data_IF_744963057429
#
_entry.id   IF_744963057429
#
_cell.length_a   1.000
_cell.length_b   1.000
_cell.length_c   1.000
_cell.angle_alpha   90.00
_cell.angle_beta   90.00
_cell.angle_gamma   90.00
#
_symmetry.space_group_name_H-M   'P 1'
#
loop_
_entity.id
_entity.type
_entity.pdbx_description
1 polymer ?
#
# COMPACT_ATOMS: atom_id res chain seq x y z
N UNK A 1 21.77 0.33 12.85
CA UNK A 1 20.99 -0.78 12.87
C UNK A 1 19.47 0.39 12.19
N UNK A 2 19.09 1.67 12.70
CA UNK A 2 18.69 2.67 12.12
C UNK A 2 18.26 2.62 10.93
N UNK A 3 19.61 2.48 9.40
CA UNK A 3 19.48 2.22 8.23
C UNK A 3 18.95 1.09 7.96
N UNK A 4 19.03 0.12 8.72
CA UNK A 4 18.63 -1.53 8.20
C UNK A 4 17.28 -1.67 8.69
N UNK A 5 16.40 -1.25 10.11
CA UNK A 5 15.45 -0.60 9.62
C UNK A 5 14.46 -0.36 8.74
N UNK A 6 15.03 0.72 8.45
CA UNK A 6 14.41 2.05 7.34
C UNK A 6 14.91 0.95 5.93
N UNK A 7 15.51 0.36 6.04
CA UNK A 7 15.36 -0.13 4.72
C UNK A 7 14.63 -1.45 4.36
N UNK A 8 14.33 -2.51 5.93
CA UNK A 8 13.28 -3.38 5.47
C UNK A 8 11.89 -2.42 5.51
N UNK A 9 11.74 -1.55 6.21
CA UNK A 9 9.97 -0.89 6.42
C UNK A 9 10.29 -0.22 4.67
N UNK A 10 11.16 -0.31 4.12
CA UNK A 10 11.24 0.47 2.56
C UNK A 10 10.40 -0.72 1.60
N UNK A 11 10.63 -1.78 2.18
CA UNK A 11 9.98 -3.19 1.05
C UNK A 11 8.69 -3.00 1.30
N UNK A 12 8.46 -3.11 2.89
CA UNK A 12 6.64 -3.01 3.03
C UNK A 12 5.97 -1.53 2.79
N UNK A 13 6.50 -0.96 2.42
CA UNK A 13 6.08 0.84 2.01
C UNK A 13 5.64 0.90 0.84
N UNK A 14 7.13 0.12 -0.32
CA UNK A 14 6.72 -0.07 -1.68
C UNK A 14 5.70 -0.74 -1.86
N UNK A 15 5.46 -2.27 -1.10
CA UNK A 15 4.36 -3.16 -1.43
C UNK A 15 2.89 -2.39 -1.31
N UNK A 16 2.86 -2.07 -0.30
CA UNK A 16 1.81 -0.98 0.50
C UNK A 16 1.37 0.16 -1.01
N UNK A 17 2.42 0.59 -1.37
CA UNK A 17 1.84 1.56 -2.44
C UNK A 17 1.78 0.73 -4.06
N UNK A 18 2.13 -0.03 -3.67
CA UNK A 18 2.00 -0.78 -5.10
C UNK A 18 0.80 -1.56 -5.35
N UNK A 19 -0.59 -2.08 -4.47
CA UNK A 19 -1.39 -2.66 -4.24
C UNK A 19 -2.68 -1.47 -4.93
N UNK A 20 -2.94 -0.40 -4.72
CA UNK A 20 -3.31 0.35 -5.71
C UNK A 20 -3.40 0.28 -7.19
N UNK A 21 -2.12 0.91 -7.58
CA UNK A 21 -1.79 0.27 -8.68
C UNK A 21 -1.84 -0.67 -9.47
N UNK A 22 -2.02 -1.87 -8.94
CA UNK A 22 -2.33 -3.36 -9.26
C UNK A 22 -3.93 -3.50 -9.46
N UNK A 23 -4.51 -2.92 -8.31
CA UNK A 23 -5.94 -2.81 -8.74
C UNK A 23 -6.55 -1.90 -10.06
N UNK A 24 -5.47 -0.57 -10.41
CA UNK A 24 -5.86 0.00 -11.42
C UNK A 24 -5.89 -0.73 -12.77
N UNK A 25 -4.51 -1.79 -12.57
CA UNK A 25 -4.22 -2.39 -14.06
C UNK A 25 -5.29 -3.27 -14.04
N UNK A 26 -6.05 -3.96 -12.98
CA UNK A 26 -7.18 -4.81 -13.60
C UNK A 26 -8.31 -4.14 -13.85
N UNK A 27 -8.52 -2.98 -13.44
CA UNK A 27 -9.51 -2.18 -14.16
C UNK A 27 -9.26 -2.09 -15.95
N UNK A 28 -8.05 -1.45 -16.36
CA UNK A 28 -7.72 -1.11 -17.06
C UNK A 28 -7.77 -2.26 -18.57
N UNK A 29 -7.46 -3.29 -17.80
CA UNK A 29 -8.01 -5.11 -18.45
C UNK A 29 -9.17 -5.36 -18.66
N UNK A 30 -9.57 -4.92 -18.01
CA UNK A 30 -10.86 -5.55 -17.62
C UNK A 30 -12.54 -4.56 -18.20
N UNK A 31 -12.18 -2.81 -18.36
CA UNK A 31 -12.13 -2.06 -19.64
C UNK A 31 -12.11 -2.46 -20.95
N UNK A 32 -10.96 -3.10 -21.12
CA UNK A 32 -10.66 -3.50 -22.24
C UNK A 32 -11.04 -4.49 -23.04
N UNK A 33 -11.32 -5.06 -21.54
CA UNK A 33 -12.21 -6.47 -22.54
C UNK A 33 -13.80 -6.29 -22.53
N UNK A 34 -13.83 -5.06 -21.56
CA UNK A 34 -15.34 -4.54 -22.08
C UNK A 34 -15.41 -4.13 -23.66
N UNK A 35 -14.74 -3.37 -23.78
CA UNK A 35 -14.91 -2.56 -24.87
C UNK A 35 -14.70 -3.50 -26.25
N UNK A 36 -13.69 -4.74 -26.22
CA UNK A 36 -14.12 -5.82 -26.97
C UNK A 36 -15.52 -6.19 -27.73
N UNK A 37 -16.47 -6.01 -26.77
CA UNK A 37 -17.66 -6.50 -26.83
C UNK A 37 -18.51 -5.65 -27.62
N UNK A 38 -17.75 -4.49 -27.31
CA UNK A 38 -19.14 -2.66 -27.59
C UNK A 38 -19.31 -3.02 -29.03
N UNK A 39 -19.35 -3.74 -30.00
CA UNK A 39 -19.92 -3.92 -31.16
C UNK A 39 -20.89 -4.70 -30.75
N UNK A 40 -21.53 -5.38 -29.86
CA UNK A 40 -22.65 -6.82 -29.76
C UNK A 40 -23.07 -5.72 -28.40
N UNK A 41 -22.90 -4.71 -27.97
CA UNK A 41 -23.85 -4.06 -27.72
C UNK A 41 -24.38 -3.12 -28.39
N UNK A 42 -24.28 -2.76 -28.80
CA UNK A 42 -24.34 -1.81 -29.86
C UNK A 42 -25.88 -2.98 -30.72
N UNK A 43 -25.77 -3.73 -31.38
CA UNK A 43 -26.66 -4.79 -31.43
C UNK A 43 -27.64 -4.81 -30.55
N UNK A 44 -27.75 -4.70 -29.31
CA UNK A 44 -28.39 -5.34 -28.03
C UNK A 44 -28.42 -5.72 -27.16
N UNK A 45 -26.81 -6.64 -27.23
CA UNK A 45 -26.45 -7.55 -26.06
C UNK A 45 -25.25 -6.53 -25.44
N UNK A 46 -25.81 -6.35 -24.34
CA UNK A 46 -25.05 -5.50 -22.71
C UNK A 46 -24.19 -6.30 -21.98
N UNK A 47 -24.45 -7.60 -21.89
CA UNK A 47 -24.51 -8.66 -20.88
C UNK A 47 -23.06 -8.67 -20.46
N UNK A 48 -22.68 -8.60 -21.77
CA UNK A 48 -20.80 -9.10 -21.81
C UNK A 48 -20.18 -7.77 -21.71
N UNK A 49 -20.74 -6.51 -21.46
CA UNK A 49 -20.43 -5.05 -21.12
C UNK A 49 -20.36 -5.37 -19.72
N UNK A 50 -21.65 -5.17 -19.20
CA UNK A 50 -21.69 -5.00 -18.30
C UNK A 50 -21.25 -5.50 -17.22
N UNK A 51 -21.22 -7.25 -17.55
CA UNK A 51 -20.33 -8.28 -16.91
C UNK A 51 -18.75 -7.55 -16.43
N UNK A 52 -17.84 -7.37 -17.80
CA UNK A 52 -16.58 -7.28 -17.93
C UNK A 52 -16.49 -5.72 -16.87
N UNK A 53 -16.69 -4.69 -16.93
CA UNK A 53 -16.97 -3.60 -16.31
C UNK A 53 -17.33 -4.38 -14.86
N UNK A 54 -18.28 -4.40 -14.02
CA UNK A 54 -18.77 -4.97 -13.33
C UNK A 54 -17.35 -6.10 -12.66
N UNK A 55 -16.78 -6.60 -13.13
CA UNK A 55 -15.57 -7.48 -12.42
C UNK A 55 -14.35 -6.19 -12.97
N UNK A 56 -14.17 -5.43 -13.90
CA UNK A 56 -12.92 -4.46 -13.31
C UNK A 56 -13.24 -3.87 -12.33
N UNK A 57 -14.01 -2.89 -11.94
CA UNK A 57 -14.87 -1.85 -10.57
C UNK A 57 -14.60 -3.09 -9.27
N UNK A 58 -15.04 -4.14 -9.28
CA UNK A 58 -14.82 -4.89 -8.31
C UNK A 58 -13.31 -5.16 -8.09
N UNK A 59 -12.64 -5.43 -8.94
CA UNK A 59 -10.95 -5.73 -8.61
C UNK A 59 -10.58 -4.66 -7.91
N UNK A 60 -10.62 -3.18 -9.10
CA UNK A 60 -9.85 -2.12 -8.05
C UNK A 60 -10.73 -1.98 -6.30
N UNK A 61 -12.44 -1.79 -6.27
CA UNK A 61 -12.43 -1.94 -4.99
C UNK A 61 -11.76 -2.57 -3.91
N UNK A 62 -11.89 -3.60 -4.31
CA UNK A 62 -11.34 -4.57 -3.29
C UNK A 62 -9.82 -4.36 -3.01
N UNK A 63 -8.76 -4.08 -4.00
CA UNK A 63 -7.53 -3.59 -3.85
C UNK A 63 -7.43 -2.17 -3.15
N UNK A 64 -8.34 -1.43 -3.26
CA UNK A 64 -8.40 -0.02 -2.75
C UNK A 64 -8.89 -0.20 -1.06
N UNK A 65 -9.76 -1.22 -0.68
CA UNK A 65 -10.09 -1.46 0.54
C UNK A 65 -8.93 -2.22 1.17
N UNK A 66 -8.15 -3.12 0.53
CA UNK A 66 -7.04 -4.23 0.92
C UNK A 66 -5.92 -2.67 1.48
N UNK A 67 -5.77 -2.59 0.17
CA UNK A 67 -4.41 -1.09 0.22
C UNK A 67 -5.09 0.30 1.42
N UNK A 68 -5.99 0.30 1.78
CA UNK A 68 -6.42 1.15 3.24
C UNK A 68 -6.13 0.47 4.32
N UNK A 69 -6.54 -0.72 4.91
CA UNK A 69 -6.44 -1.40 5.83
C UNK A 69 -4.85 -1.83 5.66
N UNK A 70 -3.88 -2.44 4.84
CA UNK A 70 -2.67 -2.15 4.47
C UNK A 70 -1.82 -1.21 5.64
N UNK A 71 -2.58 0.32 4.59
CA UNK A 71 -1.44 1.40 5.26
C UNK A 71 -1.69 1.83 6.54
N UNK A 72 -2.95 1.62 7.03
CA UNK A 72 -3.64 1.89 8.41
C UNK A 72 -2.20 1.07 9.53
N UNK A 73 -2.16 -0.26 9.01
CA UNK A 73 -1.32 -1.53 9.31
C UNK A 73 0.22 -0.28 9.69
N UNK A 74 0.87 -0.38 8.29
CA UNK A 74 1.99 0.09 7.94
C UNK A 74 2.53 1.57 9.20
N UNK A 75 1.34 2.23 8.95
CA UNK A 75 1.17 3.52 9.98
C UNK A 75 1.65 3.37 11.29
N UNK A 76 0.62 2.51 12.18
CA UNK A 76 0.76 1.84 13.17
C UNK A 76 2.41 1.40 13.48
N UNK A 77 2.84 0.91 12.71
CA UNK A 77 4.14 0.46 12.80
C UNK A 77 4.90 1.24 12.73
N UNK A 78 4.92 2.24 11.62
CA UNK A 78 5.75 3.55 11.98
C UNK A 78 5.79 3.94 12.96
N UNK A 79 4.44 4.48 13.77
CA UNK A 79 4.39 5.09 14.87
C UNK A 79 5.10 4.01 16.25
N UNK A 80 5.31 3.29 16.18
CA UNK A 80 5.66 2.24 17.06
C UNK A 80 7.43 2.30 17.02
N UNK A 81 7.79 2.17 15.88
CA UNK A 81 9.28 2.40 15.53
C UNK A 81 9.80 4.02 15.71
N UNK A 82 8.72 5.09 15.53
CA UNK A 82 9.51 6.27 15.95
C UNK A 82 9.83 6.54 17.35
N UNK A 83 8.87 6.03 17.97
CA UNK A 83 8.73 5.88 19.47
C UNK A 83 9.99 5.09 20.26
N UNK A 84 10.62 4.26 19.43
CA UNK A 84 11.19 3.18 19.80
C UNK A 84 12.91 3.54 19.68
N UNK A 85 13.15 3.80 18.77
CA UNK A 85 14.34 5.64 17.85
C UNK A 85 14.36 6.63 19.24
N UNK A 86 13.18 7.31 19.48
CA UNK A 86 13.42 8.29 20.45
C UNK A 86 13.61 7.89 21.68
N UNK A 87 13.71 6.62 22.22
CA UNK A 87 13.51 5.97 23.40
C UNK A 87 15.00 5.60 23.73
N UNK A 88 15.63 5.30 22.61
CA UNK A 88 16.68 4.72 22.65
C UNK A 88 17.65 5.90 22.33
N UNK A 89 17.61 7.15 21.34
CA UNK A 89 18.40 8.27 21.83
C UNK A 89 18.48 9.20 22.76
N UNK A 90 17.23 8.83 23.60
CA UNK A 90 17.25 9.42 24.85
C UNK A 90 17.93 8.99 26.23
N UNK A 91 17.93 7.49 25.84
CA UNK A 91 19.04 6.74 27.20
C UNK A 91 20.22 6.65 26.41
N UNK A 92 20.82 6.62 24.95
CA UNK A 92 21.82 6.97 24.63
C UNK A 92 22.30 8.28 25.37
N UNK A 93 21.93 9.37 25.09
CA UNK A 93 21.90 10.62 25.84
C UNK A 93 22.08 10.93 27.63
N UNK A 94 21.41 10.82 27.99
CA UNK A 94 21.29 10.73 29.51
C UNK A 94 22.28 9.36 29.80
N UNK A 95 22.36 8.11 29.41
CA UNK A 95 23.43 7.04 30.33
C UNK A 95 24.84 7.55 29.36
N UNK A 96 24.97 7.74 28.12
CA UNK A 96 26.34 7.52 27.25
C UNK A 96 27.25 8.51 27.74
N UNK A 97 26.34 9.64 27.19
CA UNK A 97 27.02 11.24 26.97
C UNK A 97 27.15 11.41 28.67
N UNK A 98 26.66 11.02 29.52
CA UNK A 98 26.62 11.73 31.02
C UNK A 98 27.83 11.17 31.77
N UNK A 99 28.18 9.83 31.03
CA UNK A 99 29.12 8.83 31.88
C UNK A 99 30.72 9.45 31.07
N UNK A 100 30.60 9.56 29.71
CA UNK A 100 31.98 10.21 28.79
C UNK A 100 32.29 11.19 29.16
N UNK A 101 31.21 12.32 29.87
CA UNK A 101 31.82 13.28 29.90
C UNK A 101 31.90 13.66 31.42
N UNK A 102 31.54 12.64 32.64
CA UNK A 102 31.92 12.83 33.59
C UNK A 102 33.31 12.00 34.09
N UNK A 103 34.78 13.05 33.45
CA UNK A 103 35.02 13.20 33.81
C UNK A 103 35.76 14.67 33.89
#
# INVERSE_FOLDING_TARGET
EAERLESELSMIRYIAWAIPSIGFIGTVRGIGAALSLAHRAVDGDISGVTQNLGVAFNSTFIALLISIVIMFMVHQLQLLQERQIFETETYCDENLITHLKGE
#
